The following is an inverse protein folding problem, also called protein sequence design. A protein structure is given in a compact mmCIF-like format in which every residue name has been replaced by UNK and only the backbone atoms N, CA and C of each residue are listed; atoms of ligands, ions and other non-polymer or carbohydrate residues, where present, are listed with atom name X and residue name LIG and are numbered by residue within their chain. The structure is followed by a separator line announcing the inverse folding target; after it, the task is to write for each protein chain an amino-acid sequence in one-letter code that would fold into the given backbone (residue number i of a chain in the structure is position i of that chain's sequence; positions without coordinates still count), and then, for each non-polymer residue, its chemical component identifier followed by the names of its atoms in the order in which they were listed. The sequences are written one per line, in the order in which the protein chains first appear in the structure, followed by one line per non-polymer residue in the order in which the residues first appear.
data_IF_798069300205
#
_entry.id   IF_798069300205
#
_cell.length_a   1.000
_cell.length_b   1.000
_cell.length_c   1.000
_cell.angle_alpha   90.00
_cell.angle_beta   90.00
_cell.angle_gamma   90.00
#
_symmetry.space_group_name_H-M   'P 1'
#
loop_
_entity.id
_entity.type
_entity.pdbx_description
1 polymer ?
#
# COMPACT_ATOMS: atom_id res chain seq x y z
N UNK A 1 -2.66 -33.67 5.22
CA UNK A 1 -1.23 -33.09 5.84
C UNK A 1 -0.85 -32.55 6.97
N UNK A 2 -0.16 -32.82 8.12
CA UNK A 2 -0.28 -32.76 9.13
C UNK A 2 0.21 -30.88 9.72
N UNK A 3 -0.65 -30.32 10.95
CA UNK A 3 -0.60 -28.85 10.13
C UNK A 3 0.50 -28.17 10.70
N UNK A 4 1.84 -29.09 11.18
CA UNK A 4 3.12 -28.48 11.19
C UNK A 4 3.70 -28.73 9.89
N UNK A 5 3.38 -29.38 9.48
CA UNK A 5 3.89 -29.75 7.51
C UNK A 5 3.16 -28.36 7.13
N UNK A 6 2.17 -28.35 7.10
CA UNK A 6 1.64 -27.47 6.44
C UNK A 6 1.90 -25.81 6.54
N UNK A 7 2.35 -25.62 8.14
CA UNK A 7 3.23 -23.77 8.90
C UNK A 7 4.02 -23.96 7.75
N UNK A 8 5.09 -25.11 7.79
CA UNK A 8 6.21 -25.08 7.51
C UNK A 8 6.40 -24.94 5.94
N UNK A 9 5.57 -25.28 4.89
CA UNK A 9 5.65 -24.96 3.64
C UNK A 9 5.27 -24.04 3.77
N UNK A 10 4.00 -23.33 4.30
CA UNK A 10 4.12 -21.68 4.43
C UNK A 10 5.05 -21.00 4.24
N UNK A 11 5.82 -21.10 5.31
CA UNK A 11 6.66 -20.55 6.07
C UNK A 11 7.86 -20.93 4.62
N UNK A 12 8.13 -21.74 3.94
CA UNK A 12 9.12 -21.83 2.53
C UNK A 12 8.22 -21.09 1.80
N UNK A 13 7.15 -21.16 1.40
CA UNK A 13 6.44 -20.14 0.28
C UNK A 13 6.74 -18.47 0.93
N UNK A 14 6.94 -18.69 2.15
CA UNK A 14 6.79 -16.33 2.33
C UNK A 14 7.94 -15.79 1.46
N UNK A 15 8.87 -16.36 1.17
CA UNK A 15 9.60 -15.86 0.31
C UNK A 15 9.10 -15.30 -1.53
N UNK A 16 8.06 -15.64 -2.07
CA UNK A 16 7.91 -16.00 -3.18
C UNK A 16 6.28 -14.72 -2.93
N UNK A 17 5.72 -14.31 -1.72
CA UNK A 17 5.32 -13.49 -1.57
C UNK A 17 5.18 -11.73 -2.37
N UNK A 18 6.09 -11.36 -2.54
CA UNK A 18 6.17 -10.22 -3.59
C UNK A 18 6.45 -10.63 -4.88
N UNK A 19 6.80 -11.93 -5.26
CA UNK A 19 6.56 -12.75 -6.65
C UNK A 19 4.97 -12.76 -7.31
N UNK A 20 4.27 -13.25 -6.37
CA UNK A 20 2.30 -13.50 -6.64
C UNK A 20 2.23 -11.78 -6.69
N UNK A 21 2.57 -10.81 -5.68
CA UNK A 21 2.04 -9.47 -5.48
C UNK A 21 2.78 -8.96 -7.15
N UNK A 22 3.60 -8.97 -7.95
CA UNK A 22 4.34 -8.79 -8.78
C UNK A 22 3.41 -9.15 -10.13
N UNK A 23 3.39 -9.94 -10.22
CA UNK A 23 2.52 -10.66 -11.22
C UNK A 23 0.71 -10.17 -10.86
N UNK A 24 0.59 -9.78 -9.97
CA UNK A 24 -0.88 -9.16 -10.09
C UNK A 24 -0.95 -7.79 -10.47
N UNK A 25 0.35 -6.73 -10.06
CA UNK A 25 0.80 -5.66 -10.58
C UNK A 25 1.00 -5.79 -12.09
N UNK A 26 1.46 -6.23 -12.64
CA UNK A 26 2.03 -6.53 -13.92
C UNK A 26 0.73 -6.80 -14.77
N UNK A 27 -0.46 -7.66 -14.81
CA UNK A 27 -1.53 -8.03 -14.84
C UNK A 27 -2.38 -6.43 -14.77
N UNK A 28 -2.69 -6.20 -13.77
CA UNK A 28 -3.13 -4.74 -14.07
C UNK A 28 -2.59 -3.62 -14.45
N UNK A 29 -1.36 -3.84 -14.42
CA UNK A 29 -0.51 -2.35 -15.65
C UNK A 29 -0.88 -2.82 -16.91
N UNK A 30 -0.92 -4.22 -17.43
CA UNK A 30 -1.21 -5.01 -18.79
C UNK A 30 -2.57 -4.02 -19.15
N UNK A 31 -3.53 -4.47 -18.42
CA UNK A 31 -5.04 -3.83 -18.92
C UNK A 31 -4.96 -2.34 -18.38
N UNK A 32 -4.21 -1.66 -17.66
CA UNK A 32 -3.86 -0.23 -17.85
C UNK A 32 -3.68 0.86 -19.04
N UNK A 33 -2.54 0.13 -19.33
CA UNK A 33 -1.84 0.12 -20.44
C UNK A 33 -2.66 0.48 -21.85
N UNK A 34 -3.49 -0.99 -21.75
CA UNK A 34 -3.59 -1.41 -23.26
C UNK A 34 -5.36 -0.40 -23.04
N UNK A 35 -5.72 0.38 -22.08
CA UNK A 35 -6.76 0.88 -22.43
C UNK A 35 -6.39 2.59 -21.88
N UNK A 36 -5.48 3.03 -21.38
CA UNK A 36 -4.83 4.06 -21.92
C UNK A 36 -4.59 4.61 -23.15
N UNK A 37 -4.81 5.75 -23.92
CA UNK A 37 -4.29 5.78 -25.21
C UNK A 37 -3.21 6.60 -25.45
N UNK A 38 -2.66 7.17 -24.20
CA UNK A 38 -1.04 7.44 -23.96
C UNK A 38 -0.44 6.85 -22.61
N UNK A 39 0.81 6.62 -22.95
CA UNK A 39 1.75 5.94 -21.64
C UNK A 39 1.74 6.60 -20.71
N UNK A 40 1.48 8.24 -20.50
CA UNK A 40 1.95 9.25 -19.93
C UNK A 40 0.87 8.88 -18.57
N UNK A 41 -0.22 8.10 -19.00
CA UNK A 41 -1.64 8.05 -17.98
C UNK A 41 -2.14 7.13 -17.24
N UNK A 42 -0.41 6.14 -17.17
CA UNK A 42 -0.22 5.36 -16.39
C UNK A 42 -0.15 5.66 -14.89
N UNK A 43 -1.53 4.86 -13.99
CA UNK A 43 -1.14 5.31 -12.21
C UNK A 43 -0.15 5.06 -11.74
N UNK A 44 0.36 5.69 -10.34
CA UNK A 44 1.54 5.51 -9.93
C UNK A 44 1.26 3.82 -9.39
N UNK A 45 2.67 3.15 -9.07
CA UNK A 45 3.20 1.93 -8.98
C UNK A 45 2.61 1.30 -7.37
N UNK A 46 2.93 2.52 -6.70
CA UNK A 46 2.27 2.67 -4.99
C UNK A 46 0.97 3.05 -4.76
N UNK A 47 -0.40 2.51 -5.60
CA UNK A 47 -1.14 3.56 -5.14
C UNK A 47 -1.37 4.97 -4.76
N UNK A 48 -0.29 5.62 -5.46
CA UNK A 48 -0.58 7.51 -4.90
C UNK A 48 -0.77 7.74 -6.16
N UNK A 49 -2.35 8.03 -6.21
CA UNK A 49 -2.73 9.03 -7.09
C UNK A 49 -3.10 10.19 -6.64
N UNK A 50 -2.93 11.49 -7.78
CA UNK A 50 -3.37 12.82 -7.31
C UNK A 50 -4.71 13.33 -7.19
N UNK A 51 -4.65 13.53 -5.92
CA UNK A 51 -6.37 14.67 -6.37
C UNK A 51 -6.24 16.09 -6.87
N UNK A 52 -6.42 16.42 -7.74
CA UNK A 52 -6.60 18.26 -8.00
C UNK A 52 -8.31 17.97 -7.12
N UNK A 53 -7.91 19.09 -6.16
CA UNK A 53 -9.11 20.37 -5.94
C UNK A 53 -9.04 21.24 -6.04
N UNK A 54 -10.19 21.56 -6.69
CA UNK A 54 -10.30 23.35 -7.52
C UNK A 54 -11.07 23.30 -6.17
N UNK A 55 -11.39 25.05 -5.72
CA UNK A 55 -11.89 25.77 -4.24
C UNK A 55 -13.21 26.33 -5.14
N UNK A 56 -13.85 27.36 -4.43
CA UNK A 56 -15.18 27.52 -5.30
C UNK A 56 -15.18 28.76 -6.06
N UNK A 57 -14.04 28.88 -6.32
CA UNK A 57 -13.96 30.43 -7.60
C UNK A 57 -12.88 30.30 -7.55
N UNK A 58 -12.13 30.65 -8.93
CA UNK A 58 -13.11 31.22 -9.91
C UNK A 58 -11.96 31.08 -11.30
N UNK A 59 -12.52 30.36 -12.83
CA UNK A 59 -12.63 30.46 -14.09
C UNK A 59 -11.25 29.80 -14.43
N UNK A 60 -11.59 28.68 -14.54
CA UNK A 60 -10.36 28.06 -15.58
C UNK A 60 -11.05 27.89 -16.55
N UNK A 61 -10.41 29.19 -18.24
CA UNK A 61 -10.80 29.21 -18.98
C UNK A 61 -10.12 27.74 -19.64
N UNK A 62 -11.19 26.46 -20.06
CA UNK A 62 -10.81 25.43 -20.99
C UNK A 62 -11.65 25.76 -22.00
N UNK A 63 -10.48 25.49 -23.31
CA UNK A 63 -10.75 25.36 -24.62
C UNK A 63 -10.55 24.40 -25.22
N UNK A 64 -11.56 23.58 -25.33
CA UNK A 64 -11.77 22.50 -26.09
C UNK A 64 -11.87 21.04 -25.89
N UNK A 65 -13.03 20.43 -25.64
CA UNK A 65 -13.72 19.46 -25.64
C UNK A 65 -12.48 17.95 -25.76
N UNK A 66 -13.21 16.85 -25.20
CA UNK A 66 -11.98 15.81 -24.99
C UNK A 66 -10.31 16.04 -24.65
N UNK A 67 -10.32 15.86 -23.86
CA UNK A 67 -9.37 15.32 -23.07
C UNK A 67 -8.81 15.76 -21.22
N UNK A 68 -8.58 14.66 -20.76
CA UNK A 68 -8.69 15.51 -19.19
C UNK A 68 -7.36 15.87 -18.79
N UNK A 69 -7.69 17.49 -18.60
CA UNK A 69 -7.14 18.30 -18.60
C UNK A 69 -5.58 18.12 -17.49
N UNK A 70 -4.45 17.79 -17.62
CA UNK A 70 -3.44 18.09 -16.39
C UNK A 70 -3.24 19.29 -16.20
N UNK A 71 -3.14 19.96 -15.42
CA UNK A 71 -3.37 21.68 -15.40
C UNK A 71 -2.43 22.23 -15.61
N UNK A 72 -2.56 23.17 -16.87
CA UNK A 72 -1.19 24.46 -17.26
C UNK A 72 -1.48 25.38 -16.15
N UNK A 73 0.12 25.88 -16.16
CA UNK A 73 -0.24 27.06 -15.40
C UNK A 73 0.49 27.82 -16.41
N UNK A 74 0.05 29.21 -16.93
CA UNK A 74 0.48 30.14 -17.63
C UNK A 74 1.80 31.34 -16.37
N UNK A 75 2.46 31.66 -16.82
CA UNK A 75 3.23 32.31 -15.48
C UNK A 75 3.32 33.89 -16.14
N UNK A 76 2.33 34.69 -15.02
CA UNK A 76 1.95 36.01 -15.99
C UNK A 76 2.81 37.02 -16.39
N UNK A 77 3.57 37.09 -15.10
CA UNK A 77 5.16 38.22 -15.14
C UNK A 77 6.59 38.17 -15.55
N UNK A 78 6.85 36.79 -15.43
CA UNK A 78 8.02 36.15 -15.11
C UNK A 78 8.32 36.23 -13.87
N UNK A 79 9.54 34.93 -13.00
CA UNK A 79 9.89 34.70 -12.30
C UNK A 79 9.86 33.47 -11.59
N UNK A 80 9.89 33.57 -9.94
CA UNK A 80 9.80 32.20 -9.64
C UNK A 80 8.65 31.99 -9.26
N UNK A 81 8.46 30.38 -9.46
CA UNK A 81 7.41 29.97 -9.34
C UNK A 81 7.45 28.72 -8.22
N UNK A 82 6.35 28.72 -7.37
CA UNK A 82 7.25 27.81 -6.28
C UNK A 82 5.89 26.69 -6.56
N UNK A 83 6.40 25.34 -6.38
CA UNK A 83 5.74 24.38 -6.30
C UNK A 83 5.81 23.37 -4.88
N UNK A 84 4.98 22.81 -4.57
CA UNK A 84 4.65 22.05 -3.39
C UNK A 84 3.71 20.78 -3.51
N UNK A 85 4.82 19.81 -2.73
CA UNK A 85 4.47 18.78 -2.54
C UNK A 85 3.44 18.03 -1.49
N UNK A 86 2.60 17.71 -1.03
CA UNK A 86 2.04 17.36 0.06
C UNK A 86 0.90 15.71 -0.30
N UNK A 87 0.42 15.49 1.10
CA UNK A 87 -0.18 14.60 1.00
C UNK A 87 -2.10 14.99 1.19
N UNK A 88 -3.13 14.18 0.95
CA UNK A 88 -3.76 14.36 1.02
C UNK A 88 -4.50 14.24 2.41
N UNK A 89 -4.47 14.99 3.42
CA UNK A 89 -5.26 14.93 4.38
C UNK A 89 -5.95 16.54 4.94
N UNK A 90 -6.54 16.25 6.34
CA UNK A 90 -6.92 17.39 6.92
C UNK A 90 -5.64 18.24 7.59
N UNK A 91 -4.79 17.60 7.68
CA UNK A 91 -3.58 18.26 7.95
C UNK A 91 -2.54 18.57 7.33
N UNK A 92 -1.64 19.23 6.77
CA UNK A 92 -0.53 19.69 6.29
C UNK A 92 1.06 18.83 6.42
N UNK A 93 0.64 17.73 5.45
CA UNK A 93 1.73 17.05 5.68
C UNK A 93 2.92 16.51 4.33
N UNK A 94 3.92 17.27 4.50
CA UNK A 94 4.53 17.50 3.42
C UNK A 94 4.77 15.86 2.66
N UNK A 95 5.35 15.79 1.00
CA UNK A 95 6.14 14.61 0.38
C UNK A 95 7.44 15.46 -0.17
N UNK A 96 8.37 15.45 0.63
CA UNK A 96 9.48 16.05 -0.05
C UNK A 96 10.52 14.67 -0.63
N UNK A 97 11.73 15.46 -1.63
CA UNK A 97 12.90 14.55 -2.12
C UNK A 97 12.73 13.76 -2.75
N UNK A 98 11.55 14.60 -3.26
CA UNK A 98 11.13 13.91 -4.95
C UNK A 98 11.55 15.06 -6.01
N UNK A 99 11.90 14.95 -7.52
CA UNK A 99 12.23 15.01 -8.39
C UNK A 99 11.28 15.58 -9.21
N UNK A 100 10.65 16.65 -9.79
CA UNK A 100 9.50 17.03 -10.50
C UNK A 100 10.26 17.66 -11.84
N UNK A 101 9.58 17.33 -12.74
CA UNK A 101 10.12 17.75 -14.20
C UNK A 101 8.92 18.99 -14.72
N UNK A 102 9.50 20.25 -14.63
CA UNK A 102 8.49 21.05 -15.19
C UNK A 102 8.88 21.08 -17.03
N UNK A 103 7.64 21.16 -17.55
CA UNK A 103 7.94 21.03 -19.01
C UNK A 103 6.71 22.15 -19.57
N UNK A 104 7.65 22.67 -20.20
CA UNK A 104 7.20 24.29 -21.00
C UNK A 104 6.37 23.65 -22.25
N UNK A 105 5.03 23.85 -22.02
CA UNK A 105 3.72 23.27 -23.19
C UNK A 105 3.74 23.37 -24.22
N UNK A 106 4.89 24.69 -24.84
CA UNK A 106 4.72 25.38 -26.50
C UNK A 106 5.79 24.45 -26.87
N UNK A 107 7.32 24.39 -26.30
CA UNK A 107 8.63 23.74 -26.58
C UNK A 107 8.97 22.68 -26.10
N UNK A 108 7.90 21.78 -25.43
CA UNK A 108 8.18 20.70 -25.08
C UNK A 108 9.87 20.46 -23.67
N UNK A 109 10.06 21.55 -23.57
CA UNK A 109 11.39 21.91 -22.56
C UNK A 109 11.33 21.43 -21.46
N UNK A 110 12.15 20.30 -20.99
CA UNK A 110 11.72 19.77 -19.46
C UNK A 110 12.73 20.41 -18.77
N UNK A 111 12.49 20.91 -17.39
CA UNK A 111 13.52 21.35 -16.46
C UNK A 111 13.36 20.49 -14.91
N UNK A 112 14.03 19.43 -14.97
CA UNK A 112 14.34 18.93 -13.32
C UNK A 112 14.47 19.79 -12.09
N UNK A 113 13.28 19.68 -11.13
CA UNK A 113 13.41 20.27 -9.70
C UNK A 113 13.69 18.97 -9.05
N UNK A 114 14.08 19.76 -7.74
CA UNK A 114 14.28 19.02 -6.64
C UNK A 114 13.06 19.45 -5.78
N UNK A 115 12.47 18.82 -4.88
CA UNK A 115 11.69 19.39 -3.62
C UNK A 115 12.71 19.26 -2.69
N UNK A 116 12.80 20.22 -1.61
CA UNK A 116 12.94 20.03 -0.64
C UNK A 116 12.12 18.76 0.13
N UNK A 117 12.73 18.46 1.86
CA UNK A 117 12.00 17.62 2.75
C UNK A 117 10.54 17.76 3.16
N UNK A 118 10.48 19.06 2.36
CA UNK A 118 9.14 19.95 3.17
C UNK A 118 8.06 19.92 2.06
N UNK A 119 8.81 19.14 0.85
CA UNK A 119 8.02 19.10 -0.42
C UNK A 119 7.59 20.60 -1.26
N UNK A 120 8.73 21.25 -1.62
CA UNK A 120 8.50 22.96 -1.52
C UNK A 120 10.08 22.69 -3.07
N UNK A 121 9.26 23.46 -3.73
CA UNK A 121 10.48 23.35 -4.62
C UNK A 121 10.47 24.90 -5.83
N UNK A 122 11.66 25.25 -6.39
CA UNK A 122 11.33 26.55 -7.00
C UNK A 122 12.11 26.72 -8.62
N UNK A 123 10.77 27.31 -9.47
CA UNK A 123 11.19 27.18 -10.96
C UNK A 123 11.14 28.85 -11.47
N UNK A 124 12.15 29.11 -12.02
CA UNK A 124 12.02 30.50 -12.36
C UNK A 124 11.10 29.87 -14.25
N UNK A 125 10.08 30.77 -14.47
CA UNK A 125 9.12 30.51 -15.60
C UNK A 125 9.55 32.20 -15.94
N UNK A 126 9.29 31.42 -17.23
CA UNK A 126 9.43 32.85 -18.06
C UNK A 126 8.01 33.81 -18.64
N UNK A 127 7.94 34.88 -18.89
CA UNK A 127 6.66 35.66 -18.94
C UNK A 127 5.89 35.22 -20.20
N UNK A 128 4.67 34.66 -19.86
CA UNK A 128 3.58 34.37 -20.59
C UNK A 128 3.75 33.37 -21.34
N UNK A 129 4.61 31.82 -20.73
CA UNK A 129 5.19 30.96 -21.06
C UNK A 129 3.92 29.56 -20.33
N UNK A 130 3.73 28.56 -20.50
CA UNK A 130 2.64 27.76 -20.31
C UNK A 130 3.40 27.01 -19.85
N UNK A 131 3.56 26.21 -18.29
CA UNK A 131 4.18 25.05 -18.05
C UNK A 131 3.13 24.40 -17.52
N UNK A 132 3.71 23.07 -17.29
CA UNK A 132 2.85 21.72 -16.57
C UNK A 132 3.71 21.09 -16.10
N UNK A 133 3.98 20.62 -14.89
CA UNK A 133 4.61 19.97 -13.63
C UNK A 133 4.33 18.29 -13.92
N UNK A 134 5.26 17.57 -14.01
CA UNK A 134 5.35 16.17 -14.44
C UNK A 134 5.96 15.43 -13.43
N UNK A 135 5.93 14.38 -12.67
CA UNK A 135 6.60 13.29 -11.68
C UNK A 135 6.86 12.62 -12.57
N UNK A 136 8.08 11.85 -13.15
CA UNK A 136 8.77 10.94 -13.80
C UNK A 136 7.77 10.31 -14.70
N UNK A 137 8.11 9.94 -15.60
CA UNK A 137 7.53 9.24 -16.56
C UNK A 137 7.56 7.85 -17.04
N UNK A 138 7.18 7.10 -17.61
CA UNK A 138 6.94 5.69 -18.22
C UNK A 138 8.12 4.64 -17.21
N UNK A 139 7.49 3.50 -16.39
CA UNK A 139 8.01 2.71 -16.08
C UNK A 139 8.89 1.72 -16.90
N UNK A 140 10.07 1.99 -16.76
CA UNK A 140 10.79 0.80 -17.28
C UNK A 140 11.16 -0.59 -16.56
N UNK A 141 10.91 -1.57 -17.10
CA UNK A 141 11.11 -2.90 -16.28
C UNK A 141 12.00 -3.24 -15.24
N UNK A 142 13.20 -2.82 -15.80
CA UNK A 142 14.25 -1.85 -14.74
C UNK A 142 14.07 -1.69 -13.59
N UNK A 143 13.53 -0.47 -13.44
CA UNK A 143 12.86 0.16 -12.66
C UNK A 143 11.87 -0.22 -11.42
N UNK A 144 11.27 -1.27 -11.85
CA UNK A 144 9.91 -2.36 -11.29
C UNK A 144 11.16 -2.94 -10.84
N UNK A 145 12.26 -3.69 -11.11
CA UNK A 145 13.02 -4.37 -10.75
C UNK A 145 13.40 -3.92 -9.70
N UNK A 146 14.47 -2.74 -9.55
CA UNK A 146 15.12 -2.00 -8.61
C UNK A 146 13.95 -1.27 -7.37
N UNK A 147 12.87 -1.13 -7.74
CA UNK A 147 11.68 -1.18 -6.39
C UNK A 147 11.61 -2.04 -5.86
N UNK A 148 11.30 -3.26 -6.36
CA UNK A 148 11.37 -4.90 -5.90
C UNK A 148 12.59 -4.83 -4.59
N UNK A 149 13.59 -4.52 -5.35
CA UNK A 149 14.91 -4.60 -4.55
C UNK A 149 15.07 -4.28 -3.40
N UNK A 150 14.16 -2.53 -3.31
CA UNK A 150 14.01 -2.32 -1.98
C UNK A 150 13.05 -2.73 -0.99
N UNK A 151 12.14 -3.90 -0.98
CA UNK A 151 11.73 -4.74 -0.42
C UNK A 151 13.03 -6.18 0.40
N UNK A 152 13.83 -6.40 -0.30
CA UNK A 152 14.86 -7.12 -0.39
C UNK A 152 15.14 -7.75 1.39
N UNK A 153 15.21 -6.71 1.94
CA UNK A 153 15.83 -6.29 3.47
C UNK A 153 14.60 -6.66 4.33
N UNK A 154 13.51 -5.96 4.15
CA UNK A 154 12.24 -6.30 4.65
C UNK A 154 11.50 -7.45 4.76
N UNK A 155 11.84 -8.11 3.66
CA UNK A 155 10.91 -10.06 3.22
C UNK A 155 12.25 -10.56 4.21
N UNK A 156 13.58 -10.04 4.23
CA UNK A 156 14.71 -11.28 4.63
C UNK A 156 14.33 -10.94 6.18
N UNK A 157 14.25 -9.74 7.06
CA UNK A 157 14.05 -9.37 8.49
C UNK A 157 12.94 -10.28 8.76
N UNK A 158 11.52 -10.15 7.97
CA UNK A 158 10.67 -10.79 8.27
C UNK A 158 10.50 -12.30 8.42
N UNK A 159 11.05 -12.72 7.24
CA UNK A 159 11.08 -14.34 7.13
C UNK A 159 11.85 -14.68 8.38
N UNK A 160 13.53 -14.21 8.59
CA UNK A 160 13.89 -14.75 9.63
C UNK A 160 13.27 -14.70 10.64
N UNK A 161 12.22 -13.59 11.41
CA UNK A 161 11.66 -13.05 12.38
C UNK A 161 10.82 -14.40 12.37
N UNK A 162 9.62 -14.61 11.48
CA UNK A 162 8.67 -15.26 11.22
C UNK A 162 9.39 -16.78 11.82
N UNK A 163 11.07 -17.20 11.10
CA UNK A 163 11.19 -18.44 11.29
C UNK A 163 11.57 -18.97 12.86
N UNK A 164 12.30 -17.70 13.53
CA UNK A 164 12.59 -17.58 15.20
C UNK A 164 11.44 -17.74 16.23
N UNK A 165 10.22 -17.18 15.56
CA UNK A 165 9.07 -17.75 16.07
C UNK A 165 8.76 -18.89 16.10
N UNK A 166 8.74 -19.42 14.84
CA UNK A 166 8.20 -21.16 14.62
C UNK A 166 9.06 -22.09 15.50
N UNK A 167 10.54 -21.84 15.49
CA UNK A 167 11.45 -22.36 16.27
C UNK A 167 10.66 -22.45 17.43
N UNK A 168 10.33 -21.72 18.63
CA UNK A 168 9.52 -21.39 19.84
C UNK A 168 8.42 -22.40 19.63
N UNK A 169 7.69 -21.80 18.58
CA UNK A 169 6.24 -22.95 18.86
C UNK A 169 6.19 -24.26 18.40
N UNK A 170 7.19 -24.83 17.52
CA UNK A 170 7.23 -26.30 17.32
C UNK A 170 7.09 -26.73 17.93
N UNK A 171 8.11 -27.11 19.39
CA UNK A 171 7.74 -27.91 19.85
C UNK A 171 6.85 -27.78 21.18
N UNK A 172 5.57 -26.91 21.20
CA UNK A 172 5.01 -26.96 21.70
C UNK A 172 3.23 -27.30 20.89
N UNK A 173 3.81 -26.94 19.44
CA UNK A 173 2.73 -28.21 18.90
C UNK A 173 2.73 -29.63 19.05
N UNK A 174 4.04 -29.88 18.82
CA UNK A 174 4.69 -31.54 18.81
C UNK A 174 3.88 -32.65 20.04
N UNK A 175 4.06 -31.21 21.16
CA UNK A 175 3.51 -32.34 22.41
C UNK A 175 2.10 -31.93 22.50
N UNK A 176 1.36 -31.45 22.52
CA UNK A 176 -0.23 -31.36 22.14
C UNK A 176 -0.92 -32.17 21.39
N UNK A 177 -0.16 -32.32 20.01
CA UNK A 177 -0.82 -33.00 19.37
C UNK A 177 -1.04 -34.98 19.81
N UNK A 178 0.08 -34.94 20.29
CA UNK A 178 -0.08 -36.62 21.73
C UNK A 178 -1.25 -36.53 22.48
N UNK A 179 -1.16 -35.50 23.07
CA UNK A 179 -1.96 -35.51 24.04
C UNK A 179 -3.68 -35.26 23.90
N UNK A 180 -3.99 -34.59 22.71
CA UNK A 180 -5.34 -34.29 22.26
C UNK A 180 -5.37 -34.62 20.51
N UNK A 181 -6.57 -35.58 20.59
CA UNK A 181 -6.28 -36.09 18.77
C UNK A 181 -6.45 -35.14 18.03
N UNK A 182 -5.21 -35.24 17.04
CA UNK A 182 -4.88 -34.43 16.42
C UNK A 182 -6.35 -33.66 15.00
N UNK A 183 -7.52 -34.43 15.36
CA UNK A 183 -8.26 -33.85 14.57
C UNK A 183 -9.40 -33.01 15.50
N UNK A 184 -9.18 -32.37 16.90
CA UNK A 184 -10.02 -31.93 17.59
C UNK A 184 -9.43 -30.30 17.73
N UNK A 185 -8.14 -30.50 17.28
CA UNK A 185 -6.97 -29.16 17.49
C UNK A 185 -6.53 -28.66 16.09
N UNK A 186 -7.19 -29.58 15.06
CA UNK A 186 -6.55 -29.46 13.50
C UNK A 186 -7.43 -28.19 13.14
N UNK A 187 -7.63 -27.32 13.99
CA UNK A 187 -8.53 -26.16 13.64
C UNK A 187 -8.00 -24.82 13.66
N UNK A 188 -7.53 -24.87 12.04
CA UNK A 188 -8.25 -23.99 10.71
C UNK A 188 -8.51 -22.39 11.25
N UNK A 189 -7.40 -21.53 12.26
CA UNK A 189 -7.84 -20.39 12.58
C UNK A 189 -7.95 -19.53 11.21
N UNK A 190 -7.22 -20.06 10.47
CA UNK A 190 -7.00 -19.26 8.72
C UNK A 190 -7.40 -20.91 8.27
N UNK A 191 -8.21 -21.25 8.21
CA UNK A 191 -8.58 -23.01 7.15
C UNK A 191 -9.52 -22.02 5.88
N UNK A 192 -8.81 -21.28 5.13
CA UNK A 192 -9.03 -20.12 4.30
C UNK A 192 -8.56 -19.12 4.33
N UNK A 193 -7.13 -19.18 4.78
CA UNK A 193 -6.11 -18.46 4.92
C UNK A 193 -6.02 -17.54 4.10
N UNK A 194 -6.56 -17.47 2.74
CA UNK A 194 -6.25 -16.73 1.90
C UNK A 194 -7.89 -15.77 1.36
N UNK A 195 -8.75 -16.37 1.90
CA UNK A 195 -9.87 -15.37 1.62
C UNK A 195 -9.90 -14.49 2.74
N UNK A 196 -8.80 -14.80 4.20
CA UNK A 196 -9.12 -13.85 5.12
C UNK A 196 -8.29 -12.38 4.58
N UNK A 197 -6.99 -12.84 3.99
CA UNK A 197 -6.15 -12.12 3.38
C UNK A 197 -6.20 -11.02 2.16
N UNK A 198 -7.58 -11.75 1.45
CA UNK A 198 -8.36 -10.80 0.85
C UNK A 198 -9.42 -10.04 1.08
N UNK A 199 -9.78 -10.23 2.18
CA UNK A 199 -10.60 -9.48 2.82
C UNK A 199 -9.73 -8.21 4.05
N UNK A 200 -8.99 -8.67 4.20
CA UNK A 200 -7.80 -7.31 5.11
C UNK A 200 -7.67 -6.58 3.94
N UNK A 201 -7.01 -7.03 2.67
CA UNK A 201 -6.42 -6.69 1.89
C UNK A 201 -8.05 -5.60 1.26
N UNK A 202 -9.19 -5.86 1.22
CA UNK A 202 -10.33 -4.89 1.18
C UNK A 202 -10.19 -4.17 2.27
N UNK A 203 -10.14 -4.57 3.16
CA UNK A 203 -9.75 -3.42 4.43
C UNK A 203 -8.54 -2.19 4.37
N UNK A 204 -7.68 -2.11 3.51
CA UNK A 204 -5.83 -1.90 3.92
C UNK A 204 -6.53 -0.19 3.80
N UNK A 205 -7.27 0.40 3.01
CA UNK A 205 -7.64 2.06 2.95
C UNK A 205 -7.99 2.58 4.01
N UNK A 206 -8.32 1.63 5.41
CA UNK A 206 -8.75 1.71 6.56
C UNK A 206 -7.63 2.58 7.11
N UNK A 207 -6.51 2.22 6.92
CA UNK A 207 -5.20 2.39 7.77
C UNK A 207 -4.76 4.12 7.06
N UNK A 208 -4.99 3.97 5.76
CA UNK A 208 -4.34 5.13 5.18
C UNK A 208 -5.40 6.46 5.43
N UNK A 209 -7.12 6.12 5.52
CA UNK A 209 -8.00 7.17 5.99
C UNK A 209 -8.19 7.50 7.41
N UNK A 210 -7.76 6.33 8.23
CA UNK A 210 -7.13 6.64 9.73
C UNK A 210 -5.94 7.83 9.91
N UNK A 211 -4.97 7.84 8.50
CA UNK A 211 -4.16 8.80 8.58
C UNK A 211 -4.49 9.99 8.25
N UNK A 212 -5.47 10.04 7.27
CA UNK A 212 -5.55 11.18 6.70
C UNK A 212 -6.43 11.87 7.53
N UNK A 213 -7.81 11.38 8.20
CA UNK A 213 -8.47 11.87 9.06
C UNK A 213 -8.50 11.18 10.82
N UNK A 214 -7.74 11.40 11.26
CA UNK A 214 -7.47 10.70 12.87
C UNK A 214 -8.97 10.73 13.27
N UNK A 215 -9.17 11.95 13.51
CA UNK A 215 -10.85 12.55 14.45
C UNK A 215 -11.54 11.97 13.71
N UNK A 216 -12.53 11.73 12.46
CA UNK A 216 -13.29 10.56 11.97
C UNK A 216 -13.56 9.34 12.32
N UNK A 217 -12.03 8.71 12.90
CA UNK A 217 -12.00 7.71 13.65
C UNK A 217 -11.85 7.29 15.35
N UNK A 218 -12.16 8.46 16.06
CA UNK A 218 -11.74 8.77 17.41
C UNK A 218 -12.81 7.14 18.07
N UNK A 219 -13.78 7.00 17.52
CA UNK A 219 -14.52 5.58 18.29
C UNK A 219 -13.90 4.49 18.17
N UNK A 220 -13.25 4.29 17.24
CA UNK A 220 -12.17 3.71 16.66
C UNK A 220 -10.99 3.30 17.77
N UNK A 221 -10.14 4.10 17.38
CA UNK A 221 -9.12 4.58 17.92
C UNK A 221 -9.12 5.31 19.76
N UNK A 222 -9.69 5.56 19.86
CA UNK A 222 -10.11 6.15 21.45
C UNK A 222 -8.64 7.73 21.85
N UNK A 223 -8.24 7.36 22.83
CA UNK A 223 -7.26 8.41 22.58
C UNK A 223 -6.21 8.36 21.62
N UNK A 224 -5.49 7.09 21.42
CA UNK A 224 -4.57 7.12 20.10
C UNK A 224 -5.19 8.07 18.66
N UNK A 225 -6.60 8.46 18.53
CA UNK A 225 -6.69 9.57 17.65
C UNK A 225 -5.92 10.62 17.80
N UNK A 226 -6.47 11.32 18.81
CA UNK A 226 -6.05 12.75 19.28
C UNK A 226 -4.18 12.80 19.00
N UNK A 227 -3.91 11.57 19.87
CA UNK A 227 -2.46 11.75 20.12
C UNK A 227 -2.37 11.16 18.12
N UNK A 228 -2.55 10.75 17.21
CA UNK A 228 -2.49 10.81 15.30
C UNK A 228 -2.35 12.63 15.22
N UNK A 229 -2.92 13.34 15.75
CA UNK A 229 -3.34 14.58 15.50
C UNK A 229 -2.48 15.23 15.60
N UNK A 230 -2.00 14.99 17.01
CA UNK A 230 -0.78 15.49 17.40
C UNK A 230 0.46 15.32 16.87
N UNK A 231 0.61 14.10 16.37
CA UNK A 231 1.63 13.79 15.35
C UNK A 231 1.29 14.34 14.22
N UNK A 232 0.63 14.58 13.50
CA UNK A 232 0.10 15.18 12.49
C UNK A 232 0.77 16.66 12.59
N UNK A 233 0.30 17.37 13.54
CA UNK A 233 0.70 18.63 13.74
C UNK A 233 2.23 18.77 14.15
N UNK A 234 2.47 17.96 14.97
CA UNK A 234 3.89 18.51 15.67
C UNK A 234 5.09 17.44 15.17
N UNK A 235 4.66 16.73 14.41
CA UNK A 235 5.95 15.93 13.73
C UNK A 235 5.58 15.47 12.48
N UNK A 236 5.15 15.97 11.31
CA UNK A 236 4.44 15.89 9.94
C UNK A 236 5.10 15.50 9.02
N UNK A 237 7.31 15.01 9.47
CA UNK A 237 7.38 14.27 8.83
C UNK A 237 7.77 12.99 9.29
N UNK A 238 7.07 12.48 10.33
CA UNK A 238 6.58 11.19 10.76
C UNK A 238 5.54 10.41 10.27
N UNK A 239 4.77 11.68 9.94
CA UNK A 239 3.23 11.27 9.62
C UNK A 239 3.14 11.13 8.08
N UNK A 240 4.40 11.56 7.31
CA UNK A 240 4.23 11.52 6.28
C UNK A 240 4.63 10.01 6.00
N UNK A 241 6.09 9.88 6.54
CA UNK A 241 6.60 8.67 6.41
C UNK A 241 5.79 7.24 6.63
N UNK A 242 4.41 7.85 7.84
CA UNK A 242 3.25 6.68 8.06
C UNK A 242 2.12 6.90 6.92
N UNK A 243 2.09 7.39 6.13
CA UNK A 243 1.01 7.99 4.89
C UNK A 243 2.19 6.81 3.85
N UNK A 244 3.04 7.59 3.60
CA UNK A 244 3.95 6.73 2.57
C UNK A 244 3.96 4.83 3.08
N UNK A 245 4.00 4.66 4.12
CA UNK A 245 3.60 2.84 4.78
C UNK A 245 2.60 3.21 4.26
N UNK A 246 1.25 3.51 4.50
CA UNK A 246 0.24 3.26 4.54
C UNK A 246 -0.40 3.48 3.05
N UNK A 247 0.57 3.61 1.96
CA UNK A 247 0.53 3.85 0.38
C UNK A 247 0.82 2.72 -0.13
N UNK A 248 1.93 2.20 0.47
CA UNK A 248 3.32 1.02 0.08
C UNK A 248 2.53 -0.42 0.20
N UNK A 249 1.81 -1.04 -0.64
CA UNK A 249 1.17 -2.24 -0.94
C UNK A 249 1.91 -3.28 -1.18
N UNK A 250 3.12 -3.07 -1.62
CA UNK A 250 4.34 -4.22 -1.27
C UNK A 250 4.46 -4.63 0.24
N UNK A 251 4.75 -3.68 0.26
CA UNK A 251 5.10 -3.58 1.98
C UNK A 251 3.92 -4.00 2.77
N UNK A 252 2.82 -3.28 2.65
CA UNK A 252 1.41 -3.83 3.43
C UNK A 252 1.24 -5.23 3.06
N UNK A 253 1.56 -6.06 1.88
CA UNK A 253 1.12 -7.02 1.75
C UNK A 253 2.06 -8.09 2.27
N UNK A 254 3.29 -7.79 3.01
CA UNK A 254 4.51 -8.39 3.63
C UNK A 254 3.60 -8.53 5.16
N UNK A 255 3.70 -7.78 5.48
CA UNK A 255 2.63 -7.01 6.76
C UNK A 255 2.25 -8.06 6.88
N UNK A 256 0.82 -7.66 6.13
CA UNK A 256 -0.43 -8.87 6.15
C UNK A 256 -0.13 -10.42 6.04
N UNK A 257 0.55 -10.69 4.83
CA UNK A 257 1.18 -12.03 5.15
C UNK A 257 2.07 -12.32 6.33
N UNK A 258 2.71 -11.76 6.78
CA UNK A 258 3.47 -12.06 8.56
C UNK A 258 2.32 -12.44 9.60
N UNK A 259 1.93 -10.97 9.62
CA UNK A 259 0.87 -11.09 10.66
C UNK A 259 -0.29 -12.65 10.10
N UNK A 260 -0.86 -12.90 9.26
CA UNK A 260 -1.41 -14.24 8.90
C UNK A 260 -1.12 -15.38 9.26
N UNK A 261 0.36 -15.54 8.85
CA UNK A 261 1.37 -16.54 9.17
C UNK A 261 1.36 -16.84 10.85
N UNK A 262 1.98 -15.73 11.06
CA UNK A 262 1.89 -15.56 12.47
C UNK A 262 0.88 -15.90 13.36
N UNK A 263 -0.21 -15.64 13.18
CA UNK A 263 -1.39 -16.22 13.96
C UNK A 263 -1.21 -17.78 13.88
N UNK A 264 -1.41 -18.41 12.38
CA UNK A 264 -1.74 -20.09 11.93
C UNK A 264 -0.12 -20.31 13.16
N UNK A 265 0.70 -19.64 13.14
CA UNK A 265 1.88 -20.56 14.20
C UNK A 265 1.40 -20.55 15.13
N UNK A 266 0.31 -19.91 15.91
CA UNK A 266 0.57 -19.94 17.27
C UNK A 266 -0.11 -21.36 18.11
N UNK A 267 0.35 -21.49 19.00
CA UNK A 267 0.39 -23.03 19.41
C UNK A 267 -1.26 -23.12 20.37
N UNK A 268 -1.92 -24.27 20.59
CA UNK A 268 -3.29 -24.18 21.04
C UNK A 268 -2.86 -23.52 22.23
N UNK A 269 -1.80 -23.63 23.18
CA UNK A 269 -1.59 -22.72 24.27
C UNK A 269 -1.34 -21.59 24.64
N UNK A 270 -0.78 -21.19 23.85
CA UNK A 270 -1.01 -19.49 23.72
C UNK A 270 -2.30 -18.92 23.09
N UNK A 271 -3.28 -19.45 22.64
CA UNK A 271 -4.95 -18.95 22.75
C UNK A 271 -5.75 -19.69 23.43
N UNK A 272 -4.83 -20.62 24.45
CA UNK A 272 -5.67 -21.02 26.09
C UNK A 272 -6.72 -20.23 26.79
N UNK A 273 -8.11 -20.46 26.70
CA UNK A 273 -9.20 -19.73 26.98
C UNK A 273 -9.94 -18.67 25.82
N UNK A 274 -9.83 -18.85 24.24
CA UNK A 274 -10.21 -18.81 23.75
C UNK A 274 -10.60 -20.01 23.25
N UNK A 275 -11.87 -19.91 22.36
CA UNK A 275 -12.48 -20.81 20.95
C UNK A 275 -11.81 -20.56 19.85
N UNK A 276 -11.32 -21.58 19.27
CA UNK A 276 -10.83 -21.74 17.66
C UNK A 276 -11.61 -20.92 16.85
N UNK A 277 -13.35 -21.37 16.82
CA UNK A 277 -14.28 -20.66 16.48
C UNK A 277 -14.43 -19.08 16.75
N UNK A 278 -14.11 -18.62 18.14
CA UNK A 278 -13.96 -16.98 18.13
C UNK A 278 -13.35 -16.74 17.68
N UNK A 279 -11.43 -16.71 17.78
CA UNK A 279 -10.65 -16.52 17.03
C UNK A 279 -11.15 -16.38 15.77
N UNK A 280 -10.92 -17.37 14.90
CA UNK A 280 -11.15 -17.33 13.92
C UNK A 280 -12.28 -16.61 13.08
N UNK A 281 -13.57 -16.47 13.69
CA UNK A 281 -14.55 -15.41 13.29
C UNK A 281 -14.12 -13.88 13.52
N UNK A 282 -12.87 -13.60 14.15
CA UNK A 282 -12.39 -12.47 14.60
C UNK A 282 -10.88 -12.62 13.71
N UNK A 283 -10.77 -13.05 12.98
CA UNK A 283 -9.22 -13.15 12.37
C UNK A 283 -8.46 -12.19 11.38
N UNK A 284 -9.84 -11.68 10.59
CA UNK A 284 -9.86 -10.54 9.90
C UNK A 284 -9.30 -9.13 10.65
N UNK A 285 -10.39 -9.27 11.38
CA UNK A 285 -10.60 -7.72 12.39
C UNK A 285 -9.17 -7.87 13.14
N UNK A 286 -8.31 -9.03 13.75
CA UNK A 286 -7.49 -9.08 14.30
C UNK A 286 -6.16 -8.86 13.53
N UNK A 287 -6.34 -9.10 12.41
CA UNK A 287 -5.09 -8.52 11.58
C UNK A 287 -5.07 -7.16 11.20
N UNK A 288 -6.13 -6.56 11.08
CA UNK A 288 -6.06 -5.37 10.75
C UNK A 288 -6.17 -4.17 11.67
N UNK A 289 -5.94 -4.40 13.31
CA UNK A 289 -6.50 -4.21 14.47
C UNK A 289 -4.66 -4.55 14.77
N UNK A 290 -3.73 -5.37 14.27
CA UNK A 290 -2.43 -5.23 14.66
C UNK A 290 -2.26 -4.75 13.72
N UNK A 291 -2.10 -4.70 12.34
CA UNK A 291 -1.63 -3.66 11.27
C UNK A 291 -1.60 -2.17 12.06
N UNK A 292 -2.62 -1.61 12.41
CA UNK A 292 -3.34 -0.39 13.22
C UNK A 292 -1.93 0.26 14.51
N UNK A 293 -2.12 -1.37 15.37
CA UNK A 293 -1.31 -1.36 16.52
C UNK A 293 -0.02 -1.21 15.94
N UNK A 294 1.16 -1.25 14.79
CA UNK A 294 2.28 -1.05 14.17
C UNK A 294 2.16 0.23 13.91
N UNK A 295 1.37 0.45 13.26
CA UNK A 295 1.39 2.19 13.02
C UNK A 295 0.87 3.03 14.03
N UNK A 296 0.37 2.82 15.18
CA UNK A 296 0.19 3.33 16.71
C UNK A 296 1.80 3.28 17.41
N UNK A 297 1.99 2.40 17.46
CA UNK A 297 3.67 2.52 17.89
C UNK A 297 4.56 3.61 17.26
N UNK A 298 4.55 4.20 16.41
CA UNK A 298 5.09 5.46 15.72
C UNK A 298 4.72 6.25 16.31
N UNK A 299 3.53 6.75 17.31
CA UNK A 299 3.10 7.81 18.13
C UNK A 299 4.00 7.39 19.60
N UNK A 300 3.81 6.15 19.59
CA UNK A 300 5.11 6.21 21.10
C UNK A 300 4.44 4.60 21.31
N UNK A 301 5.91 4.13 22.02
CA UNK A 301 5.82 2.64 21.62
C UNK A 301 4.38 1.76 22.70
N UNK A 302 4.22 2.50 23.59
CA UNK A 302 2.52 1.84 24.07
C UNK A 302 0.99 2.76 23.68
N UNK A 303 0.91 3.26 22.51
CA UNK A 303 -0.09 3.63 21.76
C UNK A 303 -0.62 2.52 21.39
N UNK A 304 0.14 1.74 20.47
CA UNK A 304 -0.67 0.42 19.91
C UNK A 304 -0.51 -0.27 20.33
N UNK A 305 -0.13 -1.21 21.86
CA UNK A 305 -0.41 -1.69 23.00
C UNK A 305 -1.69 -1.54 23.12
N UNK A 306 -1.58 0.29 23.90
CA UNK A 306 -3.21 0.38 24.31
C UNK A 306 -4.43 0.30 23.54
N UNK A 307 -4.08 0.36 22.27
CA UNK A 307 -5.41 0.38 20.94
C UNK A 307 -5.20 -1.14 21.51
N UNK A 308 -4.86 -2.22 21.21
CA UNK A 308 -5.14 -3.03 21.28
C UNK A 308 -5.72 -3.77 22.12
N UNK A 309 -5.42 -3.72 23.75
CA UNK A 309 -5.78 -3.71 25.10
C UNK A 309 -7.39 -2.84 24.79
N UNK A 310 -7.19 -2.00 24.62
CA UNK A 310 -8.64 -1.84 24.65
C UNK A 310 -9.82 -2.59 23.50
N UNK A 311 -9.21 -2.77 22.27
CA UNK A 311 -9.73 -3.30 21.26
C UNK A 311 -10.07 -4.87 21.55
N UNK A 312 -9.72 -5.56 22.11
CA UNK A 312 -9.21 -6.85 22.89
C UNK A 312 -9.50 -7.00 24.21
N UNK A 313 -9.91 -6.15 24.81
CA UNK A 313 -10.32 -5.96 26.23
C UNK A 313 -11.19 -7.04 26.85
N UNK A 314 -11.86 -7.79 25.88
CA UNK A 314 -12.35 -9.41 26.50
C UNK A 314 -11.06 -10.37 26.09
N UNK A 315 -9.71 -10.90 25.79
CA UNK A 315 -9.16 -11.56 25.33
C UNK A 315 -8.16 -11.90 26.08
N UNK A 316 -7.89 -12.80 26.55
CA UNK A 316 -7.22 -13.52 27.74
C UNK A 316 -5.76 -12.86 28.19
N UNK A 317 -5.50 -12.09 28.94
CA UNK A 317 -4.22 -11.83 29.42
C UNK A 317 -2.79 -12.12 28.63
N UNK A 318 -3.54 -13.73 28.51
CA UNK A 318 -1.76 -14.17 27.71
C UNK A 318 -2.06 -14.02 26.30
N UNK A 319 -2.93 -14.44 26.00
CA UNK A 319 -3.03 -13.39 24.26
C UNK A 319 -2.34 -12.06 24.09
N UNK A 320 -3.37 -11.49 24.77
CA UNK A 320 -2.75 -9.90 25.05
C UNK A 320 -0.95 -9.61 25.21
N UNK A 321 -0.55 -10.55 26.11
CA UNK A 321 1.16 -10.67 25.75
C UNK A 321 1.83 -11.10 24.45
N UNK A 322 0.90 -12.22 24.09
CA UNK A 322 1.70 -12.63 22.78
C UNK A 322 1.38 -11.39 21.41
N UNK A 323 0.08 -11.36 21.51
CA UNK A 323 -0.07 -10.13 20.08
C UNK A 323 1.17 -8.41 20.77
N UNK A 324 1.33 -8.14 22.48
CA UNK A 324 1.85 -6.82 22.31
C UNK A 324 3.54 -7.49 21.91
N UNK A 325 4.22 -9.09 21.85
CA UNK A 325 5.73 -9.42 21.53
C UNK A 325 5.91 -8.92 19.76
N UNK A 326 4.47 -9.32 19.08
CA UNK A 326 4.21 -9.36 18.00
C UNK A 326 4.35 -8.00 17.62
N UNK A 327 3.24 -6.55 18.03
CA UNK A 327 3.50 -5.79 17.80
C UNK A 327 5.10 -4.87 17.77
N UNK A 328 5.34 -4.99 18.65
CA UNK A 328 7.23 -4.50 19.36
C UNK A 328 8.21 -5.03 18.47
N UNK A 329 8.34 -6.82 17.68
CA UNK A 329 8.96 -7.00 16.60
C UNK A 329 8.41 -6.62 15.91
N UNK A 330 7.55 -6.60 14.92
CA UNK A 330 7.00 -6.10 13.29
C UNK A 330 7.30 -4.30 13.76
N UNK A 331 6.93 -3.82 14.80
CA UNK A 331 7.13 -2.41 14.64
C UNK A 331 9.08 -2.07 14.63
N UNK A 332 9.58 -2.89 15.45
CA UNK A 332 11.59 -2.75 15.00
C UNK A 332 11.75 -2.69 13.67
N UNK A 333 10.92 -4.14 12.63
CA UNK A 333 11.59 -4.41 11.45
C UNK A 333 10.74 -3.29 10.87
N UNK A 334 9.90 -2.82 10.82
CA UNK A 334 8.78 -2.09 9.89
C UNK A 334 9.92 -0.01 10.06
N UNK A 335 10.16 0.07 11.61
CA UNK A 335 10.93 1.30 11.62
C UNK A 335 12.45 0.96 10.72
N UNK A 336 12.87 0.12 10.96
CA UNK A 336 14.36 -0.14 10.67
C UNK A 336 13.88 0.41 8.83
N UNK A 337 12.81 -0.72 7.94
CA UNK A 337 12.46 -0.50 6.78
C UNK A 337 11.95 1.37 6.76
N UNK A 338 11.44 1.65 7.43
CA UNK A 338 11.34 3.16 7.19
C UNK A 338 12.61 4.11 7.25
N UNK A 339 13.43 3.69 7.67
CA UNK A 339 14.94 4.61 7.72
C UNK A 339 15.43 4.23 6.23
N UNK A 340 14.79 3.58 5.84
CA UNK A 340 15.58 3.40 3.77
C UNK A 340 14.97 3.66 2.96
N UNK A 341 13.61 4.15 3.47
CA UNK A 341 12.05 4.10 2.77
C UNK A 341 12.55 5.60 1.61
N UNK A 342 13.37 6.65 2.63
CA UNK A 342 13.79 7.97 1.65
C UNK A 342 14.14 7.33 0.39
N UNK A 343 15.24 6.48 0.28
CA UNK A 343 16.20 5.89 -0.83
C UNK A 343 15.27 5.74 -2.02
N UNK A 344 14.34 5.28 -2.04
CA UNK A 344 12.89 4.76 -3.07
C UNK A 344 11.57 5.29 -3.05
N UNK A 345 11.84 6.90 -2.28
CA UNK A 345 10.38 7.91 -2.64
C UNK A 345 10.46 8.22 -3.86
N UNK A 346 11.71 8.52 -4.30
CA UNK A 346 12.17 8.48 -6.22
C UNK A 346 11.14 8.20 -6.90
N UNK A 347 11.06 7.10 -6.52
CA UNK A 347 10.63 5.46 -7.38
C UNK A 347 9.25 5.52 -7.27
N UNK A 348 8.67 5.99 -5.61
CA UNK A 348 7.24 5.51 -5.64
C UNK A 348 6.47 6.82 -5.72
N UNK A 349 7.24 8.03 -5.69
CA UNK A 349 6.08 9.08 -5.84
C UNK A 349 5.90 9.22 -7.57
N UNK A 350 5.51 9.07 -8.62
CA UNK A 350 5.09 9.19 -10.23
C UNK A 350 3.91 9.37 -10.30
N UNK A 351 3.61 10.57 -11.22
CA UNK A 351 2.21 10.35 -11.88
C UNK A 351 2.06 11.99 -12.24
N UNK A 352 1.38 12.31 -13.28
CA UNK A 352 0.91 13.44 -13.99
C UNK A 352 -0.05 14.19 -13.00
N UNK A 353 0.53 16.03 -13.43
CA UNK A 353 0.23 17.53 -13.63
C UNK A 353 0.14 17.67 -12.15
N UNK A 354 -0.16 18.86 -11.83
CA UNK A 354 0.06 19.84 -10.83
C UNK A 354 -1.85 20.60 -10.83
N UNK A 355 -2.19 20.76 -9.47
CA UNK A 355 -3.16 21.83 -9.92
C UNK A 355 -2.81 23.42 -8.89
N UNK A 356 -3.65 24.48 -9.14
CA UNK A 356 -3.10 25.61 -8.99
C UNK A 356 -4.28 26.04 -7.41
N UNK A 357 -3.77 26.15 -6.53
CA UNK A 357 -4.41 27.03 -5.27
C UNK A 357 -3.23 28.41 -5.11
N UNK A 358 -4.29 29.04 -4.88
CA UNK A 358 -3.09 30.65 -4.55
C UNK A 358 -1.88 31.11 -4.96
N UNK A 359 -1.99 30.62 -6.64
CA UNK A 359 -0.77 31.25 -7.00
C UNK A 359 0.49 30.17 -6.88
N UNK A 360 0.42 29.10 -5.83
CA UNK A 360 1.15 27.76 -6.32
C UNK A 360 0.43 26.76 -6.67
N UNK A 361 1.70 26.24 -7.53
CA UNK A 361 1.56 24.47 -8.42
C UNK A 361 1.78 23.72 -7.19
N UNK A 362 0.29 23.03 -6.87
CA UNK A 362 0.34 21.90 -5.72
C UNK A 362 0.40 20.35 -6.58
N UNK A 363 0.87 19.50 -5.83
CA UNK A 363 0.67 18.21 -5.56
C UNK A 363 0.35 17.65 -4.67
N UNK A 364 -0.96 17.04 -4.65
CA UNK A 364 -1.73 15.89 -3.57
C UNK A 364 -1.63 14.85 -3.81
N UNK A 365 -1.27 14.27 -3.01
CA UNK A 365 -0.46 12.67 -2.54
C UNK A 365 -2.01 11.66 -1.99
N UNK A 366 -2.84 11.16 -3.29
CA UNK A 366 -3.63 9.76 -2.21
C UNK A 366 -3.60 8.44 -1.99
N UNK A 367 -3.54 7.51 -0.82
CA UNK A 367 -3.64 6.30 -1.04
C UNK A 367 -4.74 5.51 -1.82
N UNK A 368 -4.37 4.90 -2.66
CA UNK A 368 -5.29 4.15 -3.40
C UNK A 368 -4.85 2.92 -3.41
N UNK A 369 -6.06 2.04 -3.76
CA UNK A 369 -5.47 0.48 -4.16
C UNK A 369 -5.90 0.23 -5.53
N UNK A 370 -4.20 0.05 -6.33
CA UNK A 370 -4.46 0.05 -7.54
C UNK A 370 -4.49 -1.94 -7.97
N UNK A 371 -4.04 -3.17 -6.51
CA UNK A 371 -4.11 -4.20 -6.74
C UNK A 371 -5.46 -5.01 -5.94
N UNK A 372 -5.94 -6.06 -6.24
CA UNK A 372 -6.27 -7.24 -5.53
C UNK A 372 -5.73 -8.15 -5.48
N UNK A 373 -5.23 -8.80 -4.59
CA UNK A 373 -5.17 -10.58 -4.36
C UNK A 373 -6.59 -10.89 -4.67
N UNK A 374 -6.09 -12.02 -5.66
CA UNK A 374 -7.14 -13.08 -5.71
C UNK A 374 -5.89 -14.18 -5.79
N UNK A 375 -6.84 -15.50 -5.35
CA UNK A 375 -5.68 -16.71 -5.11
C UNK A 375 -5.58 -17.32 -6.56
N UNK A 376 -6.08 -17.47 -7.99
CA UNK A 376 -6.28 -17.42 -9.03
C UNK A 376 -7.21 -17.43 -9.87
N UNK A 377 -7.57 -16.29 -10.72
CA UNK A 377 -8.01 -16.04 -12.06
C UNK A 377 -8.02 -17.70 -12.86
N UNK A 378 -9.74 -18.20 -13.40
CA UNK A 378 -9.46 -18.91 -14.03
C UNK A 378 -9.29 -18.14 -15.31
N UNK A 379 -8.18 -18.71 -15.85
CA UNK A 379 -7.85 -18.08 -17.38
C UNK A 379 -9.24 -18.56 -18.68
N UNK A 380 -10.56 -17.43 -18.47
CA UNK A 380 -10.54 -17.57 -20.05
C UNK A 380 -9.40 -16.90 -20.82
N UNK A 381 -8.37 -17.36 -21.54
CA UNK A 381 -7.97 -17.26 -22.99
C UNK A 381 -9.19 -16.14 -23.48
N UNK A 382 -8.81 -14.93 -23.91
CA UNK A 382 -9.61 -13.72 -24.64
C UNK A 382 -9.36 -14.92 -25.44
N UNK A 383 -11.11 -15.43 -26.31
CA UNK A 383 -11.06 -16.21 -27.65
C UNK A 383 -10.70 -15.60 -28.43
N UNK A 384 -9.29 -16.29 -28.63
CA UNK A 384 -8.34 -15.57 -29.97
C UNK A 384 -9.29 -16.85 -31.02
N UNK A 385 -9.75 -16.04 -31.82
CA UNK A 385 -10.59 -16.77 -33.13
C UNK A 385 -9.79 -17.80 -33.72
N UNK A 386 -9.96 -18.88 -33.91
CA UNK A 386 -8.78 -20.11 -34.53
C UNK A 386 -8.61 -19.46 -35.56
N UNK A 387 -7.51 -19.68 -36.10
CA UNK A 387 -6.88 -19.18 -37.45
C UNK A 387 -7.05 -20.68 -38.30
N UNK A 388 -7.51 -20.21 -39.53
CA UNK A 388 -7.46 -21.48 -40.84
C UNK A 388 -5.66 -21.87 -40.79
N UNK A 389 -5.14 -22.78 -41.47
CA UNK A 389 -4.00 -22.96 -41.95
C UNK A 389 -3.79 -21.74 -43.01
N UNK A 390 -3.95 -20.93 -43.14
CA UNK A 390 -3.41 -19.55 -43.96
C UNK A 390 -3.52 -18.33 -42.81
N UNK A 391 -3.49 -18.48 -41.76
CA UNK A 391 -3.70 -17.24 -40.31
C UNK A 391 -4.73 -16.56 -40.90
N UNK A 392 -5.68 -16.48 -41.62
CA UNK A 392 -7.00 -16.02 -41.15
C UNK A 392 -8.02 -16.11 -39.83
N UNK A 393 -8.74 -15.47 -39.79
CA UNK A 393 -10.06 -15.64 -38.62
C UNK A 393 -10.93 -16.15 -39.01
N UNK A 394 -11.42 -17.23 -38.48
CA UNK A 394 -12.84 -18.27 -38.93
C UNK A 394 -13.69 -17.44 -38.86
N UNK A 395 -14.49 -17.50 -40.26
CA UNK A 395 -15.55 -17.21 -40.68
C UNK A 395 -16.87 -16.85 -39.50
N UNK A 396 -17.47 -15.44 -39.21
CA UNK A 396 -18.46 -15.96 -38.79
C UNK A 396 -19.64 -16.93 -38.65
N UNK A 397 -20.48 -17.57 -37.85
CA UNK A 397 -21.51 -18.72 -38.24
C UNK A 397 -22.24 -18.52 -38.66
N UNK A 398 -22.75 -17.06 -39.16
CA UNK A 398 -23.93 -17.05 -40.30
C UNK A 398 -23.53 -17.30 -42.01
N UNK A 399 -21.83 -17.28 -42.13
CA UNK A 399 -21.00 -17.78 -43.27
C UNK A 399 -20.98 -19.31 -43.34
N UNK A 400 -21.05 -20.27 -42.19
CA UNK A 400 -21.47 -21.82 -42.78
C UNK A 400 -22.69 -22.38 -43.38
N UNK A 401 -22.41 -22.40 -45.01
CA UNK A 401 -23.27 -23.54 -45.25
C UNK A 401 -23.44 -24.83 -45.13
N UNK A 402 -24.02 -25.62 -44.32
CA UNK A 402 -24.41 -26.84 -44.18
C UNK A 402 -24.53 -27.55 -45.34
#
# INVERSE_FOLDING_TARGET
MDQVSHIEQELDSFKDTLSIYREQLERWYGRAADRASHAADLPSLMGMERVIRFGDSTTAVSTGDDDFLSTVVQCPKGGPMTIESKFESVYDIPLGDIVVDVVDVDSGEVTPVTLDAQGLGTFTGEAGKSYRVHVQGEVSPRQIEHLFSSYDGLTRDLTDWLRGEWQGFKPLWAQQSLATSAAAVGNGLLAGSWAAIESVWDSISLISDILKDPGQFADRLGESAKQLEDLAKKTPLVMAKLQLLASDEAALCLLVRTASLWLDMLPPSEVAGETAEALSRMAVQLLIDLLIGVVLTFIGAGAGIAYLAMRLGNVGLRLLGVLQRFIRAIFAVVNGFMNYVDRYKSVAARGIAAGIKKGRMQLRWDAQRNTTLKKHEHHDDASNQSKNPSGDSADTAAQTRT
#
